data_IF_993302201075
#
_entry.id   IF_993302201075
#
_cell.length_a   1.000
_cell.length_b   1.000
_cell.length_c   1.000
_cell.angle_alpha   90.00
_cell.angle_beta   90.00
_cell.angle_gamma   90.00
#
_symmetry.space_group_name_H-M   'P 1'
#
loop_
_entity.id
_entity.type
_entity.pdbx_description
1 polymer ?
#
# COMPACT_ATOMS: atom_id res chain seq x y z
N UNK A 1 -33.19 -5.49 -38.50
CA UNK A 1 -32.69 -6.33 -38.39
C UNK A 1 -32.98 -5.65 -38.23
N UNK A 2 -32.54 -5.87 -37.83
CA UNK A 2 -32.56 -5.71 -37.89
C UNK A 2 -32.23 -5.65 -37.71
N UNK A 3 -32.11 -4.96 -37.90
CA UNK A 3 -31.23 -4.81 -37.59
C UNK A 3 -31.63 -4.43 -37.48
N UNK A 4 -30.94 -4.54 -37.80
CA UNK A 4 -29.85 -4.78 -37.68
C UNK A 4 -29.95 -5.01 -38.17
N UNK A 5 -30.82 -4.70 -39.07
CA UNK A 5 -30.36 -5.01 -39.61
C UNK A 5 -30.10 -5.66 -39.51
N UNK A 6 -30.49 -5.87 -39.66
CA UNK A 6 -30.33 -6.37 -40.00
C UNK A 6 -29.52 -7.18 -40.08
N UNK A 7 -28.78 -6.31 -40.41
CA UNK A 7 -27.74 -7.06 -40.66
C UNK A 7 -27.25 -6.63 -39.54
N UNK A 8 -26.84 -6.50 -39.30
CA UNK A 8 -26.13 -6.73 -37.57
C UNK A 8 -26.13 -6.91 -36.93
N UNK A 9 -26.79 -6.48 -36.86
CA UNK A 9 -26.93 -7.17 -36.33
C UNK A 9 -26.22 -8.18 -35.65
N UNK A 10 -26.42 -8.97 -36.73
CA UNK A 10 -25.98 -9.86 -35.99
C UNK A 10 -24.43 -9.30 -35.76
N UNK A 11 -23.50 -9.07 -36.68
CA UNK A 11 -22.66 -8.82 -36.07
C UNK A 11 -22.51 -8.06 -34.68
N UNK A 12 -22.98 -7.48 -34.60
CA UNK A 12 -23.12 -6.89 -33.07
C UNK A 12 -23.31 -8.39 -32.46
N UNK A 13 -23.59 -8.48 -33.13
CA UNK A 13 -23.73 -9.75 -32.26
C UNK A 13 -22.80 -10.20 -32.27
N UNK A 14 -22.12 -10.34 -33.16
CA UNK A 14 -21.64 -11.04 -33.44
C UNK A 14 -20.02 -10.75 -32.54
N UNK A 15 -20.27 -10.10 -32.65
CA UNK A 15 -19.47 -10.09 -32.19
C UNK A 15 -19.45 -9.42 -31.25
N UNK A 16 -20.62 -9.16 -31.30
CA UNK A 16 -20.76 -9.21 -29.86
C UNK A 16 -20.59 -10.37 -29.46
N UNK A 17 -20.51 -11.02 -30.29
CA UNK A 17 -21.02 -12.59 -30.09
C UNK A 17 -19.73 -12.74 -30.62
N UNK A 18 -19.45 -12.02 -31.16
CA UNK A 18 -17.67 -12.47 -31.45
C UNK A 18 -17.35 -12.17 -30.33
N UNK A 19 -17.39 -11.31 -30.37
CA UNK A 19 -17.04 -11.00 -29.04
C UNK A 19 -17.91 -12.16 -28.63
N UNK A 20 -18.48 -12.35 -28.71
CA UNK A 20 -19.07 -13.15 -27.70
C UNK A 20 -18.09 -14.83 -28.61
N UNK A 21 -18.18 -14.62 -29.45
CA UNK A 21 -18.30 -15.38 -29.82
C UNK A 21 -17.12 -15.82 -30.55
N UNK A 22 -16.85 -15.91 -30.01
CA UNK A 22 -16.31 -16.28 -30.33
C UNK A 22 -15.60 -16.33 -29.61
N UNK A 23 -15.96 -16.81 -29.96
CA UNK A 23 -15.98 -17.16 -29.01
C UNK A 23 -16.66 -18.12 -29.43
N UNK A 24 -16.89 -18.47 -29.71
CA UNK A 24 -17.28 -19.28 -29.61
C UNK A 24 -16.13 -20.51 -30.34
N UNK A 25 -15.78 -20.63 -30.50
CA UNK A 25 -15.25 -21.35 -30.55
C UNK A 25 -14.43 -21.74 -30.22
N UNK A 26 -13.95 -21.37 -30.10
CA UNK A 26 -13.51 -21.65 -29.59
C UNK A 26 -13.62 -22.07 -28.38
N UNK A 27 -14.34 -23.05 -28.33
CA UNK A 27 -14.86 -23.63 -27.09
C UNK A 27 -14.03 -23.36 -26.21
N UNK A 28 -13.26 -24.32 -26.77
CA UNK A 28 -12.11 -24.97 -25.71
C UNK A 28 -11.20 -23.43 -24.55
N UNK A 29 -10.81 -22.65 -25.59
CA UNK A 29 -10.07 -21.73 -25.39
C UNK A 29 -11.23 -21.17 -23.87
N UNK A 30 -12.20 -21.21 -24.05
CA UNK A 30 -13.15 -20.31 -23.07
C UNK A 30 -13.24 -21.39 -21.96
N UNK A 31 -13.24 -22.39 -22.36
CA UNK A 31 -12.97 -23.22 -20.92
C UNK A 31 -12.01 -23.53 -20.02
N UNK A 32 -11.25 -22.63 -20.45
CA UNK A 32 -9.81 -22.42 -19.33
C UNK A 32 -10.35 -21.59 -18.65
N UNK A 33 -9.86 -21.55 -17.70
CA UNK A 33 -9.78 -20.84 -16.33
C UNK A 33 -8.89 -19.87 -16.64
N UNK A 34 -9.31 -18.44 -17.17
CA UNK A 34 -8.47 -17.23 -17.20
C UNK A 34 -7.56 -17.28 -16.08
N UNK A 35 -6.06 -16.81 -16.54
CA UNK A 35 -5.03 -16.93 -15.79
C UNK A 35 -5.88 -15.49 -14.40
N UNK A 36 -5.46 -15.75 -13.39
CA UNK A 36 -5.72 -14.26 -12.99
C UNK A 36 -4.13 -13.29 -13.40
N UNK A 37 -5.45 -11.99 -12.86
CA UNK A 37 -4.14 -11.00 -13.34
C UNK A 37 -2.85 -10.50 -12.82
N UNK A 38 -1.99 -10.61 -13.14
CA UNK A 38 -0.64 -10.47 -12.79
C UNK A 38 -0.43 -9.25 -11.25
N UNK A 39 -0.32 -9.18 -10.18
CA UNK A 39 -0.63 -8.36 -9.33
C UNK A 39 0.90 -7.14 -10.09
N UNK A 40 0.25 -6.05 -9.86
CA UNK A 40 1.41 -5.22 -10.33
C UNK A 40 2.84 -5.27 -9.13
N UNK A 41 3.75 -5.44 -10.00
CA UNK A 41 5.10 -5.69 -9.01
C UNK A 41 5.34 -4.14 -8.67
N UNK A 42 5.93 -4.75 -7.12
CA UNK A 42 6.36 -3.49 -6.89
C UNK A 42 7.40 -2.72 -7.25
N UNK A 43 7.51 -1.48 -7.57
CA UNK A 43 8.51 -0.70 -8.61
C UNK A 43 10.12 -0.58 -7.62
N UNK A 44 10.07 -1.23 -6.48
CA UNK A 44 11.65 -1.49 -6.20
C UNK A 44 11.42 -2.50 -5.57
N UNK A 45 12.48 -3.09 -5.04
CA UNK A 45 12.71 -4.64 -4.28
C UNK A 45 12.51 -4.88 -2.86
N UNK A 46 12.02 -5.90 -2.53
CA UNK A 46 11.61 -5.84 -1.04
C UNK A 46 12.45 -4.77 0.26
N UNK A 47 14.08 -5.46 0.07
CA UNK A 47 14.62 -4.80 0.88
C UNK A 47 14.60 -3.24 0.69
N UNK A 48 14.07 -3.10 -0.44
CA UNK A 48 14.24 -1.34 -0.36
C UNK A 48 12.44 -1.19 0.22
N UNK A 49 11.97 -1.80 -0.03
CA UNK A 49 10.37 -1.65 0.60
C UNK A 49 10.78 -2.13 2.37
N UNK A 50 11.54 -2.76 2.82
CA UNK A 50 11.43 -3.37 4.19
C UNK A 50 12.34 -2.15 4.95
N UNK A 51 13.64 -1.42 4.35
CA UNK A 51 14.01 -0.45 4.58
C UNK A 51 13.80 0.64 4.73
N UNK A 52 12.27 1.02 4.13
CA UNK A 52 11.62 2.22 3.94
C UNK A 52 10.79 1.66 5.41
N UNK A 53 10.62 0.76 5.63
CA UNK A 53 9.46 0.38 7.24
C UNK A 53 10.51 0.72 8.33
N UNK A 54 11.40 0.07 8.29
CA UNK A 54 12.59 -0.01 9.20
C UNK A 54 12.09 1.58 9.33
N UNK A 55 12.56 2.78 8.35
CA UNK A 55 13.09 3.60 8.97
C UNK A 55 11.52 4.62 8.68
N UNK A 56 10.74 4.41 9.17
CA UNK A 56 9.58 4.79 9.85
C UNK A 56 9.64 4.40 11.06
N UNK A 57 9.62 3.21 11.62
CA UNK A 57 9.85 2.06 13.22
C UNK A 57 11.16 3.19 13.74
N UNK A 58 12.26 3.36 13.40
CA UNK A 58 13.18 4.25 13.89
C UNK A 58 12.66 5.64 13.95
N UNK A 59 12.16 6.17 12.98
CA UNK A 59 11.85 7.70 12.91
C UNK A 59 10.52 7.89 14.20
N UNK A 60 9.86 7.13 14.05
CA UNK A 60 9.10 7.26 15.29
C UNK A 60 9.43 6.78 16.60
N UNK A 61 10.10 6.13 16.85
CA UNK A 61 11.01 5.82 18.52
C UNK A 61 11.66 6.93 18.42
N UNK A 62 12.71 7.81 17.55
CA UNK A 62 13.48 9.34 17.85
C UNK A 62 12.40 10.61 17.73
N UNK A 63 11.09 10.13 17.24
CA UNK A 63 9.73 11.31 17.18
C UNK A 63 9.67 10.82 18.90
N UNK A 64 9.30 10.02 19.49
CA UNK A 64 8.38 10.18 20.46
C UNK A 64 9.75 10.43 21.39
N UNK A 65 10.89 9.85 21.28
CA UNK A 65 11.85 10.12 22.57
C UNK A 65 12.07 11.27 22.53
N UNK A 66 12.12 11.92 20.99
CA UNK A 66 12.25 14.12 21.37
C UNK A 66 11.36 14.09 22.20
N UNK A 67 10.29 13.80 22.14
CA UNK A 67 8.64 14.21 22.58
C UNK A 67 8.56 14.25 23.99
N UNK A 68 9.70 12.97 24.61
CA UNK A 68 9.90 12.42 25.76
C UNK A 68 10.48 13.59 26.82
N UNK A 69 11.78 13.99 26.20
CA UNK A 69 13.10 14.76 26.81
C UNK A 69 12.61 16.21 26.07
N UNK A 70 11.74 16.93 25.62
CA UNK A 70 11.24 18.02 25.17
C UNK A 70 11.22 18.91 26.65
N UNK A 71 10.38 18.74 27.64
CA UNK A 71 9.75 19.11 28.42
C UNK A 71 11.26 19.47 29.43
N UNK A 72 12.62 18.83 29.88
CA UNK A 72 12.99 18.82 30.99
C UNK A 72 14.13 19.58 29.82
N UNK A 73 14.16 19.48 28.79
CA UNK A 73 14.96 20.51 27.77
C UNK A 73 14.55 21.60 28.00
N UNK A 74 12.94 21.93 27.75
CA UNK A 74 12.92 23.54 27.57
C UNK A 74 12.88 24.12 28.96
N UNK A 75 13.00 23.51 29.72
CA UNK A 75 13.18 23.83 31.53
C UNK A 75 15.10 24.32 31.59
N UNK A 76 15.80 23.41 30.56
CA UNK A 76 17.09 24.07 30.63
C UNK A 76 17.50 25.17 29.78
N UNK A 77 16.29 25.76 29.08
CA UNK A 77 16.23 26.18 28.13
C UNK A 77 17.04 26.92 26.67
N UNK A 78 17.10 25.53 26.27
CA UNK A 78 17.33 24.49 25.14
C UNK A 78 16.31 24.56 24.40
N UNK A 79 16.76 25.49 22.94
CA UNK A 79 15.59 25.96 21.99
C UNK A 79 15.50 24.80 21.02
N UNK A 80 15.84 23.93 20.87
CA UNK A 80 15.48 22.55 20.18
C UNK A 80 14.41 21.26 21.03
N UNK A 81 13.87 22.48 21.98
CA UNK A 81 12.91 21.59 22.62
C UNK A 81 11.69 21.75 22.17
N UNK A 82 11.54 22.81 21.72
CA UNK A 82 10.30 23.20 20.80
C UNK A 82 10.20 22.59 20.00
N UNK A 83 11.38 22.35 19.05
CA UNK A 83 11.38 21.78 17.58
C UNK A 83 10.77 20.35 17.72
N UNK A 84 11.54 19.59 18.91
CA UNK A 84 11.19 18.41 19.16
C UNK A 84 9.65 18.04 19.39
N UNK A 85 9.09 18.96 20.06
CA UNK A 85 7.40 18.74 20.18
C UNK A 85 6.78 18.84 19.02
N UNK A 86 7.17 20.16 18.30
CA UNK A 86 6.15 20.51 16.77
C UNK A 86 6.69 19.09 15.61
N UNK A 87 8.07 18.40 16.01
CA UNK A 87 8.06 17.58 15.36
C UNK A 87 7.37 16.76 15.31
N UNK A 88 7.08 16.15 16.92
CA UNK A 88 5.84 15.00 17.20
C UNK A 88 4.71 15.64 17.01
N UNK A 89 4.00 16.53 17.26
CA UNK A 89 2.55 17.01 16.96
C UNK A 89 2.61 17.06 15.62
N UNK A 90 3.56 17.33 14.03
CA UNK A 90 2.97 17.58 13.56
C UNK A 90 3.00 16.17 11.93
N UNK A 91 3.78 15.09 12.64
CA UNK A 91 4.25 13.83 12.44
C UNK A 91 2.95 13.04 12.63
N UNK A 92 2.10 13.36 13.50
CA UNK A 92 1.21 12.27 14.08
C UNK A 92 -0.04 12.05 13.45
N UNK A 93 -0.23 12.35 12.42
CA UNK A 93 -1.21 12.37 11.34
C UNK A 93 -0.53 11.33 9.77
N UNK A 94 0.81 12.41 9.64
CA UNK A 94 1.43 11.45 8.56
C UNK A 94 1.70 9.97 9.07
N UNK A 95 2.41 10.28 10.08
CA UNK A 95 2.62 8.26 10.73
C UNK A 95 1.60 7.38 10.58
N UNK A 96 0.50 8.37 10.69
CA UNK A 96 -0.89 7.06 10.63
C UNK A 96 -1.21 6.67 8.97
N UNK A 97 -1.03 7.95 8.48
CA UNK A 97 -1.08 7.21 6.70
C UNK A 97 0.27 7.07 6.01
N UNK A 98 1.45 6.98 7.10
CA UNK A 98 2.33 5.80 6.39
C UNK A 98 2.49 4.80 7.28
N UNK A 99 1.77 4.54 8.07
CA UNK A 99 1.59 2.80 8.51
C UNK A 99 0.61 2.02 7.33
N UNK A 100 -0.27 3.01 7.55
CA UNK A 100 -1.73 2.78 6.47
C UNK A 100 -1.25 2.15 5.32
N UNK A 101 -0.46 3.22 4.58
CA UNK A 101 0.49 2.68 3.29
C UNK A 101 1.22 1.49 3.25
N UNK A 102 1.85 1.23 4.20
CA UNK A 102 2.56 0.02 4.33
C UNK A 102 1.70 -1.42 4.99
N UNK A 103 0.42 -1.10 5.09
CA UNK A 103 -0.11 -1.90 5.22
C UNK A 103 -0.25 -3.04 4.38
N UNK A 104 -0.74 -1.45 3.20
CA UNK A 104 -1.25 -2.28 1.74
C UNK A 104 0.14 -2.41 0.94
N UNK A 105 1.25 -1.79 1.06
CA UNK A 105 2.37 -2.51 0.57
C UNK A 105 3.18 -3.81 0.65
N UNK A 106 2.46 -4.41 1.81
CA UNK A 106 3.59 -5.54 2.82
C UNK A 106 2.25 -6.69 1.85
N UNK A 107 0.99 -6.28 1.30
CA UNK A 107 0.13 -7.10 0.18
C UNK A 107 0.71 -7.75 -0.92
N UNK A 108 1.99 -7.02 -1.56
CA UNK A 108 2.16 -6.73 -2.95
C UNK A 108 3.47 -7.69 -2.70
N UNK A 109 4.29 -7.54 -1.41
CA UNK A 109 5.95 -8.11 -1.02
C UNK A 109 5.47 -9.67 -0.89
N UNK A 110 6.63 -10.59 -0.79
CA UNK A 110 6.93 -11.97 -0.68
C UNK A 110 6.64 -11.79 0.77
N UNK A 111 6.87 -13.05 1.29
CA UNK A 111 6.56 -13.32 2.92
C UNK A 111 7.62 -13.10 3.31
N UNK A 112 8.87 -13.04 3.23
CA UNK A 112 9.92 -12.42 3.92
C UNK A 112 9.77 -10.89 4.23
N UNK A 113 9.61 -10.17 3.16
CA UNK A 113 9.31 -8.61 3.00
C UNK A 113 7.93 -8.27 3.96
N UNK A 114 6.94 -9.16 3.51
CA UNK A 114 6.00 -8.92 4.14
C UNK A 114 6.11 -8.84 5.91
N UNK A 115 6.90 -10.19 6.29
CA UNK A 115 6.84 -10.21 7.88
C UNK A 115 8.02 -9.24 8.40
N UNK A 116 8.60 -8.94 7.92
CA UNK A 116 9.68 -7.50 8.23
C UNK A 116 8.99 -6.26 8.26
N UNK A 117 8.23 -6.65 7.33
CA UNK A 117 6.93 -4.83 7.22
C UNK A 117 6.17 -5.13 8.69
N UNK A 118 5.48 -5.73 8.56
CA UNK A 118 4.68 -6.27 10.18
C UNK A 118 5.53 -6.34 11.26
N UNK A 119 6.94 -6.60 11.56
CA UNK A 119 7.00 -6.55 12.66
C UNK A 119 6.96 -4.89 12.85
N UNK A 120 7.72 -4.17 11.90
CA UNK A 120 7.86 -2.79 11.91
C UNK A 120 6.89 -2.11 12.32
N UNK A 121 5.60 -2.61 11.53
CA UNK A 121 4.44 -1.72 12.24
C UNK A 121 3.66 -1.83 13.09
N UNK A 122 4.21 -3.02 13.90
CA UNK A 122 3.60 -3.65 15.46
C UNK A 122 4.67 -3.14 16.39
N UNK A 123 6.13 -2.53 15.97
CA UNK A 123 6.68 -1.85 16.62
C UNK A 123 6.33 -0.14 16.50
N UNK A 124 5.86 0.07 15.44
CA UNK A 124 5.45 1.85 15.32
C UNK A 124 4.00 1.69 16.10
N UNK A 125 3.42 0.82 15.96
CA UNK A 125 2.09 1.23 16.84
C UNK A 125 2.18 0.98 18.57
N UNK A 126 3.05 -0.03 18.91
CA UNK A 126 3.71 -0.06 20.13
C UNK A 126 4.47 1.36 20.98
N UNK A 127 5.13 2.21 19.97
CA UNK A 127 5.65 3.23 20.49
C UNK A 127 4.58 4.14 20.46
N UNK A 128 3.76 4.04 19.29
CA UNK A 128 2.28 5.01 19.36
C UNK A 128 1.95 5.41 20.25
N UNK A 129 1.54 3.95 20.76
CA UNK A 129 0.47 3.98 21.96
C UNK A 129 1.08 4.05 23.68
N UNK A 130 2.29 3.89 23.54
CA UNK A 130 2.82 4.01 24.84
C UNK A 130 2.87 5.32 25.16
N UNK A 131 2.32 6.27 24.99
CA UNK A 131 2.48 7.75 25.65
C UNK A 131 1.61 7.98 27.09
#
# INVERSE_FOLDING_TARGET
>A
VEGIPAGKLPEAVAYVHALTLHTGLTGEVLDREPLPAPQPALPIDGNALAGIAAMVYYGTWMIELGKDISAPLKQLGNRQAVTMWTVWHETRSILKRSAAALEVLRGYADKDTSDRIAACLEGIYRKAAAR
#
